data_IF_209828337379
#
_entry.id   IF_209828337379
#
_cell.length_a   1.000
_cell.length_b   1.000
_cell.length_c   1.000
_cell.angle_alpha   90.00
_cell.angle_beta   90.00
_cell.angle_gamma   90.00
#
_symmetry.space_group_name_H-M   'P 1'
#
loop_
_entity.id
_entity.type
_entity.pdbx_description
1 polymer ?
#
# COMPACT_ATOMS: atom_id res chain seq x y z
N UNK A 1 20.30 -2.22 0.69
CA UNK A 1 20.67 -1.40 1.94
C UNK A 1 19.28 -1.04 2.50
N UNK A 2 18.10 -1.22 1.72
CA UNK A 2 16.82 -1.01 2.02
C UNK A 2 15.63 -2.23 2.77
N UNK A 3 16.52 -2.98 3.24
CA UNK A 3 15.51 -4.35 3.33
C UNK A 3 14.63 -4.26 4.77
N UNK A 4 14.80 -3.31 5.52
CA UNK A 4 13.99 -3.17 6.44
C UNK A 4 12.85 -1.85 6.53
N UNK A 5 13.35 -1.30 5.54
CA UNK A 5 12.48 -0.32 5.12
C UNK A 5 11.00 -1.00 4.17
N UNK A 6 11.49 -2.12 2.97
CA UNK A 6 10.76 -2.77 2.42
C UNK A 6 9.68 -3.56 2.87
N UNK A 7 10.47 -4.66 4.13
CA UNK A 7 9.35 -4.64 4.82
C UNK A 7 8.62 -3.87 5.64
N UNK A 8 8.77 -3.02 5.87
CA UNK A 8 8.04 -2.20 6.63
C UNK A 8 6.74 -1.28 5.83
N UNK A 9 7.34 -1.22 4.63
CA UNK A 9 6.51 -0.88 3.44
C UNK A 9 5.21 -1.94 3.02
N UNK A 10 5.50 -3.02 2.89
CA UNK A 10 5.22 -4.18 2.38
C UNK A 10 4.02 -4.55 3.87
N UNK A 11 4.88 -4.43 4.44
CA UNK A 11 3.67 -4.91 5.80
C UNK A 11 2.82 -3.57 5.96
N UNK A 12 2.99 -2.55 5.59
CA UNK A 12 1.66 -1.16 5.31
C UNK A 12 1.01 -1.34 4.41
N UNK A 13 1.31 -1.81 3.31
CA UNK A 13 0.61 -2.22 2.32
C UNK A 13 -0.60 -3.64 2.46
N UNK A 14 -0.30 -4.59 3.35
CA UNK A 14 -1.20 -5.87 3.63
C UNK A 14 -2.13 -5.20 4.85
N UNK A 15 -1.51 -4.63 5.83
CA UNK A 15 -2.30 -3.69 6.59
C UNK A 15 -3.69 -2.68 5.92
N UNK A 16 -3.36 -1.99 4.81
CA UNK A 16 -3.94 -1.51 4.12
C UNK A 16 -5.00 -2.28 3.73
N UNK A 17 -4.99 -3.29 2.96
CA UNK A 17 -5.75 -4.17 2.47
C UNK A 17 -6.76 -5.16 3.40
N UNK A 18 -6.26 -5.28 4.53
CA UNK A 18 -6.79 -6.10 5.53
C UNK A 18 -7.91 -5.20 5.78
N UNK A 19 -7.64 -3.36 6.19
CA UNK A 19 -8.75 -2.70 6.27
C UNK A 19 -10.05 -2.70 5.20
N UNK A 20 -9.63 -2.48 3.63
CA UNK A 20 -10.46 -2.98 2.68
C UNK A 20 -11.53 -4.49 2.98
N UNK A 21 -11.09 -5.29 3.19
CA UNK A 21 -11.64 -6.34 3.20
C UNK A 21 -13.14 -6.43 4.30
N UNK A 22 -12.94 -5.13 5.24
CA UNK A 22 -14.03 -5.21 6.02
C UNK A 22 -14.84 -3.98 5.81
N UNK A 23 -15.13 -3.53 4.12
CA UNK A 23 -15.96 -2.55 3.93
C UNK A 23 -16.63 -2.80 3.18
N UNK A 24 -18.13 -1.90 3.27
CA UNK A 24 -19.16 -2.44 2.70
C UNK A 24 -19.43 -1.79 1.43
N UNK A 25 -19.79 -2.03 0.30
CA UNK A 25 -19.50 -1.61 -1.06
C UNK A 25 -20.52 -0.47 -1.43
N UNK A 26 -21.78 -1.07 -0.33
CA UNK A 26 -23.42 0.18 -0.61
C UNK A 26 -22.94 0.81 0.69
N UNK A 27 -22.01 0.91 1.11
CA UNK A 27 -22.37 2.04 2.53
C UNK A 27 -21.18 3.52 1.49
N UNK A 28 -21.47 4.48 1.65
CA UNK A 28 -20.92 5.41 0.49
C UNK A 28 -19.47 5.93 1.93
N UNK A 29 -19.62 6.13 2.96
CA UNK A 29 -18.54 6.44 3.72
C UNK A 29 -17.15 5.06 2.89
N UNK A 30 -17.94 3.71 3.49
CA UNK A 30 -17.01 2.77 3.18
C UNK A 30 -16.45 2.66 1.64
N UNK A 31 -17.25 3.41 0.48
CA UNK A 31 -16.59 3.36 -0.76
C UNK A 31 -15.63 4.67 -0.73
N UNK A 32 -15.84 5.72 -0.26
CA UNK A 32 -14.41 7.02 -0.28
C UNK A 32 -13.74 6.32 0.79
N UNK A 33 -13.93 5.15 1.61
CA UNK A 33 -12.69 5.47 2.22
C UNK A 33 -12.44 3.91 1.68
N UNK A 34 -12.05 3.22 0.89
CA UNK A 34 -11.81 2.21 0.12
C UNK A 34 -11.04 3.05 -1.10
N UNK A 35 -11.49 3.58 -1.46
CA UNK A 35 -11.05 5.05 -2.50
C UNK A 35 -9.59 5.39 -2.24
N UNK A 36 -9.70 5.97 -0.60
CA UNK A 36 -8.39 6.79 0.28
C UNK A 36 -7.34 5.50 0.24
N UNK A 37 -8.12 3.93 1.08
CA UNK A 37 -7.17 3.32 1.38
C UNK A 37 -6.44 2.90 -0.41
N UNK A 38 -6.85 2.80 -1.89
CA UNK A 38 -6.12 2.28 -2.70
C UNK A 38 -5.32 3.43 -3.69
N UNK A 39 -5.65 4.69 -3.04
CA UNK A 39 -4.72 5.77 -3.35
C UNK A 39 -3.45 5.78 -2.66
N UNK A 40 -3.17 4.84 -1.75
CA UNK A 40 -2.37 4.63 -0.50
C UNK A 40 -1.72 3.75 -0.99
N UNK A 41 -2.73 2.30 -0.73
CA UNK A 41 -1.49 1.06 -1.43
C UNK A 41 -0.72 1.27 -2.96
N UNK A 42 -1.03 2.36 -3.55
CA UNK A 42 -0.58 2.42 -5.02
C UNK A 42 0.78 3.58 -4.64
N UNK A 43 0.71 4.40 -3.76
CA UNK A 43 1.64 5.16 -3.67
C UNK A 43 2.80 4.37 -3.24
N UNK A 44 2.62 3.70 -1.89
CA UNK A 44 3.54 2.81 -0.97
C UNK A 44 3.85 2.06 -2.32
N UNK A 45 3.47 1.00 -2.72
CA UNK A 45 3.78 0.31 -4.09
C UNK A 45 4.72 0.73 -4.74
N UNK A 46 4.29 2.27 -5.65
CA UNK A 46 5.18 2.95 -6.16
C UNK A 46 6.61 3.24 -5.10
N UNK A 47 6.91 3.68 -4.35
CA UNK A 47 7.48 3.96 -3.23
C UNK A 47 8.69 2.29 -3.28
N UNK A 48 8.00 1.41 -3.15
CA UNK A 48 8.16 -0.18 -3.29
C UNK A 48 9.51 -0.76 -4.93
N UNK A 49 8.32 0.02 -5.61
CA UNK A 49 9.53 -0.13 -6.75
C UNK A 49 10.45 0.56 -7.22
N UNK A 50 10.28 1.76 -6.54
CA UNK A 50 11.39 3.07 -6.75
C UNK A 50 12.54 2.26 -5.99
N UNK A 51 12.63 1.90 -4.56
CA UNK A 51 13.70 1.37 -3.62
C UNK A 51 14.41 0.04 -4.50
N UNK A 52 12.94 -0.68 -5.52
CA UNK A 52 13.92 -2.08 -5.78
C UNK A 52 14.64 -1.93 -6.95
N UNK A 53 14.34 -1.24 -8.33
CA UNK A 53 15.17 -0.28 -9.23
C UNK A 53 16.42 0.41 -8.88
N UNK A 54 16.18 0.86 -7.91
CA UNK A 54 17.57 1.54 -7.73
C UNK A 54 18.69 0.52 -6.91
N UNK A 55 18.20 -0.55 -6.06
CA UNK A 55 18.66 -1.26 -5.59
C UNK A 55 19.47 -2.07 -6.52
N UNK A 56 18.79 -2.13 -7.90
CA UNK A 56 19.27 -3.18 -9.19
C UNK A 56 20.12 -2.45 -9.82
N UNK A 57 20.25 -1.33 -10.05
CA UNK A 57 20.94 -0.22 -10.53
C UNK A 57 22.55 0.04 -9.83
N UNK A 58 22.55 -0.43 -8.63
CA UNK A 58 23.87 -0.72 -7.89
C UNK A 58 24.42 -1.59 -7.65
#
# INVERSE_FOLDING_TARGET
MHKALKEAISERINELRFEQVHLRSYIESDRLRKEVLEKAIAELQWVLELIMKWEAEQ
#
